data_IF_127042467723
#
_entry.id   IF_127042467723
#
_cell.length_a   1.000
_cell.length_b   1.000
_cell.length_c   1.000
_cell.angle_alpha   90.00
_cell.angle_beta   90.00
_cell.angle_gamma   90.00
#
_symmetry.space_group_name_H-M   'P 1'
#
loop_
_entity.id
_entity.type
_entity.pdbx_description
1 polymer ?
#
# COMPACT_ATOMS: atom_id res chain seq x y z
N UNK A 1 1.26 -9.23 2.76
CA UNK A 1 -0.17 -10.40 2.10
C UNK A 1 -0.29 -11.88 2.91
N UNK A 2 -1.51 -12.45 2.61
CA UNK A 2 -2.03 -13.54 3.07
C UNK A 2 -1.12 -14.38 2.71
N UNK A 3 -0.67 -15.82 3.36
CA UNK A 3 0.16 -16.45 2.40
C UNK A 3 -0.65 -17.75 1.75
N UNK A 4 -1.84 -17.80 2.03
CA UNK A 4 -2.32 -18.29 1.37
C UNK A 4 -2.72 -17.93 -0.07
N UNK A 5 -2.78 -16.75 0.07
CA UNK A 5 -3.39 -15.58 -1.37
C UNK A 5 -2.34 -15.14 -2.28
N UNK A 6 -0.62 -15.47 -1.40
CA UNK A 6 0.10 -15.27 -2.23
C UNK A 6 0.56 -15.53 -3.90
N UNK A 7 0.24 -17.08 -3.77
CA UNK A 7 0.89 -17.94 -5.15
C UNK A 7 -0.53 -17.05 -6.34
N UNK A 8 -1.30 -16.69 -5.72
CA UNK A 8 -2.14 -16.10 -6.45
C UNK A 8 -1.94 -14.53 -7.49
N UNK A 9 -0.57 -14.27 -7.19
CA UNK A 9 0.16 -13.11 -7.56
C UNK A 9 1.30 -13.59 -8.12
N UNK A 10 1.20 -14.51 -8.58
CA UNK A 10 2.43 -15.01 -9.79
C UNK A 10 2.29 -14.66 -10.51
N UNK A 11 3.84 -14.15 -11.06
CA UNK A 11 4.16 -13.76 -12.47
C UNK A 11 5.41 -14.14 -13.36
N UNK A 12 5.59 -14.38 -14.20
CA UNK A 12 6.51 -14.74 -15.21
C UNK A 12 7.77 -13.46 -15.34
N UNK A 13 8.86 -14.26 -14.69
CA UNK A 13 10.51 -13.33 -15.17
C UNK A 13 11.04 -14.58 -16.29
N UNK A 14 11.97 -14.09 -17.02
CA UNK A 14 12.76 -14.51 -18.01
C UNK A 14 13.36 -15.99 -17.94
N UNK A 15 13.51 -15.77 -16.72
CA UNK A 15 13.97 -17.23 -15.82
C UNK A 15 13.50 -18.05 -15.16
N UNK A 16 12.53 -17.92 -14.16
CA UNK A 16 11.75 -18.56 -13.37
C UNK A 16 10.54 -17.69 -12.98
N UNK A 17 9.21 -18.36 -12.20
CA UNK A 17 8.32 -17.76 -11.69
C UNK A 17 8.41 -17.54 -10.39
N UNK A 18 7.71 -16.09 -9.68
CA UNK A 18 7.67 -15.52 -8.99
C UNK A 18 6.52 -15.45 -8.37
N UNK A 19 6.20 -14.70 -6.96
CA UNK A 19 5.02 -14.44 -6.65
C UNK A 19 5.48 -13.49 -5.11
N UNK A 20 4.19 -12.37 -4.94
CA UNK A 20 4.72 -11.21 -3.73
C UNK A 20 5.11 -12.02 -2.56
N UNK A 21 5.44 -11.88 -1.86
CA UNK A 21 5.48 -11.59 -0.20
C UNK A 21 4.48 -10.84 0.26
N UNK A 22 4.57 -9.50 -0.40
CA UNK A 22 3.71 -8.04 0.43
C UNK A 22 3.12 -7.80 -0.86
N UNK A 23 2.07 -6.89 -0.56
CA UNK A 23 0.55 -6.60 -1.48
C UNK A 23 1.94 -5.71 -2.45
N UNK A 24 1.22 -6.06 -3.74
CA UNK A 24 1.99 -5.61 -5.07
C UNK A 24 1.04 -4.36 -5.52
N UNK A 25 1.82 -3.75 -6.05
CA UNK A 25 0.62 -2.60 -6.50
C UNK A 25 -0.29 -2.94 -7.65
N UNK A 26 -1.07 -2.10 -8.19
CA UNK A 26 -1.92 -2.50 -9.21
C UNK A 26 -3.22 -4.54 -8.87
N UNK A 27 -3.35 -4.15 -7.98
CA UNK A 27 -4.07 -4.86 -7.08
C UNK A 27 -5.70 -4.42 -6.99
N UNK A 28 -6.43 -4.91 -7.32
CA UNK A 28 -7.88 -3.94 -7.00
C UNK A 28 -8.06 -3.26 -5.66
N UNK A 29 -7.61 -4.42 -4.76
CA UNK A 29 -7.98 -3.90 -3.61
C UNK A 29 -6.48 -3.39 -2.47
N UNK A 30 -5.60 -3.07 -3.47
CA UNK A 30 -4.29 -2.62 -2.78
C UNK A 30 -4.52 -1.11 -2.19
N UNK A 31 -4.92 -0.03 -2.92
CA UNK A 31 -5.55 0.82 -2.24
C UNK A 31 -6.10 1.03 -1.03
N UNK A 32 -7.42 0.00 -1.04
CA UNK A 32 -8.49 0.12 0.08
C UNK A 32 -7.24 -0.41 1.55
N UNK A 33 -6.68 -1.30 1.45
CA UNK A 33 -5.77 -1.50 2.08
C UNK A 33 -4.68 -1.24 2.44
N UNK A 34 -3.94 0.14 1.95
CA UNK A 34 -3.16 0.48 2.39
C UNK A 34 -3.46 2.16 3.21
N UNK A 35 -4.87 2.53 2.46
CA UNK A 35 -5.77 3.54 3.24
C UNK A 35 -5.98 2.91 4.91
N UNK A 36 -7.06 1.74 4.73
CA UNK A 36 -7.00 0.82 6.38
C UNK A 36 -5.59 1.37 7.10
N UNK A 37 -4.55 0.78 6.51
CA UNK A 37 -3.32 0.72 7.30
C UNK A 37 -2.97 2.38 7.89
N UNK A 38 -3.08 3.10 6.61
CA UNK A 38 -2.83 4.65 7.10
C UNK A 38 -3.40 5.08 8.03
N UNK A 39 -4.52 4.89 8.02
CA UNK A 39 -6.00 5.61 8.53
C UNK A 39 -5.82 5.20 10.54
N UNK A 40 -5.28 3.70 10.34
CA UNK A 40 -4.61 3.63 11.58
C UNK A 40 -3.50 3.87 12.21
N UNK A 41 -2.31 4.01 11.39
CA UNK A 41 -1.11 4.43 11.99
C UNK A 41 -0.90 6.04 12.10
N UNK A 42 -1.65 6.71 11.43
CA UNK A 42 -1.40 8.38 11.55
C UNK A 42 -3.01 8.60 11.99
N UNK A 43 -4.00 7.87 12.38
CA UNK A 43 -4.54 8.54 13.20
C UNK A 43 -5.01 9.87 13.69
N UNK A 44 -3.55 10.40 14.41
CA UNK A 44 -3.45 11.62 15.19
C UNK A 44 -3.32 12.46 14.18
N UNK A 45 -2.88 12.39 12.90
CA UNK A 45 -2.03 13.55 12.10
C UNK A 45 -2.82 13.80 10.55
N UNK A 46 -4.00 12.27 10.48
CA UNK A 46 -4.74 12.90 9.57
C UNK A 46 -5.74 13.80 9.32
N UNK A 47 -5.72 14.80 8.26
CA UNK A 47 -6.74 16.39 8.99
C UNK A 47 -6.13 17.01 9.13
N UNK A 48 -5.00 17.54 9.90
CA UNK A 48 -3.64 18.49 10.19
C UNK A 48 -2.37 18.37 9.48
N UNK A 49 -1.81 17.69 9.47
CA UNK A 49 -0.55 17.52 8.49
C UNK A 49 -0.14 16.75 7.66
N UNK A 50 -0.67 15.63 7.25
CA UNK A 50 -1.33 14.28 6.36
C UNK A 50 -2.18 14.43 6.02
N UNK A 51 -2.39 14.16 4.77
CA UNK A 51 -3.28 13.40 3.72
C UNK A 51 -3.31 11.87 3.18
N UNK A 52 -3.68 11.63 2.99
CA UNK A 52 -4.00 9.89 2.43
C UNK A 52 -5.08 9.94 1.50
N UNK A 53 -4.54 9.60 0.13
CA UNK A 53 -5.32 8.87 -1.11
C UNK A 53 -4.84 7.53 -1.90
N UNK A 54 -5.79 6.73 -1.37
CA UNK A 54 -5.25 5.51 -2.48
C UNK A 54 -4.45 5.22 -2.05
N UNK A 55 -3.05 4.95 -2.97
CA UNK A 55 -1.97 4.20 -2.85
C UNK A 55 -0.83 5.82 -2.63
N UNK A 56 -1.37 7.21 -2.84
CA UNK A 56 -0.56 8.25 -2.11
C UNK A 56 -0.55 8.43 -1.00
N UNK A 57 0.31 9.60 -0.14
CA UNK A 57 0.47 10.57 0.91
C UNK A 57 1.12 11.97 0.83
N UNK A 58 0.39 12.59 1.22
CA UNK A 58 0.41 14.01 1.14
C UNK A 58 1.23 15.15 2.46
N UNK A 59 2.22 15.09 2.55
CA UNK A 59 2.57 16.14 4.20
C UNK A 59 2.86 17.01 3.85
N UNK A 60 2.46 17.85 4.67
CA UNK A 60 2.31 19.41 4.70
C UNK A 60 2.97 19.67 5.83
N UNK A 61 4.57 20.22 5.43
CA UNK A 61 5.58 20.89 6.54
C UNK A 61 5.43 22.42 6.62
N UNK A 62 5.45 22.74 7.25
CA UNK A 62 5.70 24.55 7.82
C UNK A 62 6.64 24.44 6.58
N UNK A 63 6.60 25.64 5.95
CA UNK A 63 7.94 26.28 5.28
C UNK A 63 8.69 26.87 5.89
N UNK A 64 9.89 27.11 5.35
CA UNK A 64 10.99 28.19 6.54
C UNK A 64 10.43 29.50 6.10
#
# INVERSE_FOLDING_TARGET
MNHVDAPHTAFMSNTCNYFYNVMPFGLKNAGATYQRLMDRVFSKQIGKNLEVYIDDMVVKTAGE
#
